data_IF_904277437410
#
_entry.id   IF_904277437410
#
_cell.length_a   1.000
_cell.length_b   1.000
_cell.length_c   1.000
_cell.angle_alpha   90.00
_cell.angle_beta   90.00
_cell.angle_gamma   90.00
#
_symmetry.space_group_name_H-M   'P 1'
#
loop_
_entity.id
_entity.type
_entity.pdbx_description
1 polymer ?
#
# COMPACT_ATOMS: atom_id res chain seq x y z
N UNK A 1 19.43 0.84 3.17
CA UNK A 1 20.13 -0.10 2.03
C UNK A 1 18.97 -1.16 1.47
N UNK A 2 18.51 -1.52 0.71
CA UNK A 2 17.34 -2.84 0.49
C UNK A 2 18.91 -3.14 -0.57
N UNK A 3 19.25 -4.42 0.30
CA UNK A 3 20.03 -5.68 -0.92
C UNK A 3 19.22 -6.50 -2.10
N UNK A 4 19.44 -6.10 -2.87
CA UNK A 4 19.01 -7.12 -4.12
C UNK A 4 19.31 -8.19 -3.86
N UNK A 5 18.33 -9.03 -2.70
CA UNK A 5 18.39 -11.12 -2.69
C UNK A 5 17.45 -11.48 -3.90
N UNK A 6 18.05 -12.09 -4.84
CA UNK A 6 17.72 -12.75 -6.26
C UNK A 6 16.51 -13.72 -6.33
N UNK A 7 15.92 -13.61 -5.54
CA UNK A 7 14.69 -13.88 -5.27
C UNK A 7 13.02 -13.12 -5.61
N UNK A 8 12.64 -13.22 -6.86
CA UNK A 8 11.77 -12.04 -7.55
C UNK A 8 10.42 -11.58 -6.64
N UNK A 9 11.07 -11.98 -5.59
CA UNK A 9 9.79 -11.46 -4.68
C UNK A 9 10.37 -10.21 -3.63
N UNK A 10 9.61 -9.29 -3.36
CA UNK A 10 9.51 -8.25 -2.75
C UNK A 10 9.68 -8.74 -0.64
N UNK A 11 10.76 -8.71 0.08
CA UNK A 11 10.68 -8.83 1.35
C UNK A 11 10.42 -7.87 2.13
N UNK A 12 9.02 -7.25 3.08
CA UNK A 12 8.89 -6.26 3.59
C UNK A 12 7.58 -5.29 2.72
N UNK A 13 7.17 -4.76 3.79
CA UNK A 13 6.29 -4.04 2.93
C UNK A 13 6.21 -2.72 2.20
N UNK A 14 5.26 -2.40 1.37
CA UNK A 14 5.85 -1.69 0.43
C UNK A 14 5.69 -0.46 0.90
N UNK A 15 6.62 0.26 1.40
CA UNK A 15 7.26 1.94 1.91
C UNK A 15 6.19 2.94 1.34
N UNK A 16 5.89 2.90 -0.14
CA UNK A 16 5.54 3.72 -0.79
C UNK A 16 4.17 3.15 -0.84
N UNK A 17 3.13 2.46 -0.79
CA UNK A 17 2.11 2.27 -0.77
C UNK A 17 1.09 1.90 0.73
N UNK A 18 0.35 2.88 0.85
CA UNK A 18 -0.92 2.00 2.04
C UNK A 18 -2.18 1.84 1.29
N UNK A 19 -3.06 1.04 2.16
CA UNK A 19 -4.68 1.23 1.86
C UNK A 19 -5.20 1.40 2.46
N UNK A 20 -6.31 1.79 2.44
CA UNK A 20 -7.85 2.22 2.86
C UNK A 20 -8.94 1.60 2.69
N UNK A 21 -9.62 0.93 3.81
CA UNK A 21 -11.26 -0.16 3.37
C UNK A 21 -12.13 1.23 3.39
N UNK A 22 -12.40 1.09 2.26
CA UNK A 22 -14.18 1.92 1.80
C UNK A 22 -15.16 1.20 2.49
N UNK A 23 -16.21 2.05 3.66
CA UNK A 23 -16.98 1.58 4.45
C UNK A 23 -18.15 1.33 3.90
N UNK A 24 -18.27 1.88 2.36
CA UNK A 24 -19.44 1.51 1.58
C UNK A 24 -19.55 0.21 1.12
N UNK A 25 -18.61 -0.40 0.68
CA UNK A 25 -18.66 -1.74 -0.07
C UNK A 25 -17.42 -2.48 0.78
N UNK A 26 -16.79 -2.15 1.92
CA UNK A 26 -15.85 -3.11 2.40
C UNK A 26 -14.71 -3.50 1.77
N UNK A 27 -14.36 -2.92 0.62
CA UNK A 27 -13.63 -3.30 -0.58
C UNK A 27 -11.76 -2.30 -0.08
N UNK A 28 -10.60 -2.96 0.31
CA UNK A 28 -9.66 -2.15 -0.09
C UNK A 28 -9.06 -1.66 -1.41
N UNK A 29 -8.62 -0.24 -1.23
CA UNK A 29 -7.93 0.55 -2.28
C UNK A 29 -6.76 1.31 -1.56
N UNK A 30 -5.39 0.56 -2.45
CA UNK A 30 -4.08 1.08 -2.48
C UNK A 30 -4.31 2.36 -3.00
N UNK A 31 -3.26 3.38 -1.50
CA UNK A 31 -3.23 5.17 -2.00
C UNK A 31 -1.60 4.72 -1.78
N UNK A 32 -1.19 5.46 -3.07
CA UNK A 32 -0.09 5.95 -3.21
C UNK A 32 0.41 7.14 -2.61
N UNK A 33 1.44 6.34 -1.92
CA UNK A 33 2.28 7.54 -0.50
C UNK A 33 4.07 7.44 -1.01
N UNK A 34 4.24 7.55 -1.51
CA UNK A 34 5.56 7.64 -2.26
C UNK A 34 5.92 9.73 -2.27
N UNK A 35 6.44 9.91 -1.45
CA UNK A 35 6.62 11.30 -1.41
C UNK A 35 8.00 11.69 -2.37
N UNK A 36 6.81 13.08 -3.50
CA UNK A 36 7.87 13.73 -4.66
C UNK A 36 7.07 13.08 -6.31
N UNK A 37 6.93 11.72 -5.62
CA UNK A 37 6.02 11.29 -7.10
C UNK A 37 4.90 12.02 -7.56
N UNK A 38 4.61 12.50 -8.62
CA UNK A 38 3.29 12.97 -9.66
C UNK A 38 2.45 12.76 -8.65
N UNK A 39 1.83 11.25 -8.09
CA UNK A 39 0.72 10.50 -7.80
C UNK A 39 0.34 10.75 -6.33
N UNK A 40 1.31 11.27 -5.29
CA UNK A 40 1.11 11.03 -4.24
C UNK A 40 -0.06 11.13 -3.63
N UNK A 41 -0.54 10.60 -2.50
CA UNK A 41 -1.94 10.64 -2.60
C UNK A 41 -3.38 9.91 -2.99
N UNK A 42 -2.89 9.95 -4.68
CA UNK A 42 -3.76 8.94 -5.33
C UNK A 42 -4.15 7.81 -4.98
N UNK A 43 -5.17 7.43 -5.36
CA UNK A 43 -6.11 6.19 -4.90
C UNK A 43 -5.81 5.39 -6.31
N UNK A 44 -5.11 3.83 -6.00
CA UNK A 44 -5.19 2.86 -7.20
C UNK A 44 -6.03 2.06 -7.47
N UNK A 45 -5.37 1.13 -7.11
CA UNK A 45 -6.04 -0.56 -7.22
C UNK A 45 -7.17 -0.70 -5.92
N UNK A 46 -8.19 -0.98 -6.47
CA UNK A 46 -9.24 -1.80 -5.47
C UNK A 46 -9.61 -2.90 -5.84
N UNK A 47 -9.35 -3.55 -4.33
CA UNK A 47 -9.75 -5.01 -4.57
C UNK A 47 -10.98 -5.47 -4.66
N UNK A 48 -11.18 -6.73 -5.55
CA UNK A 48 -12.52 -7.02 -5.84
C UNK A 48 -13.45 -7.65 -4.90
N UNK A 49 -12.12 -8.36 -3.54
CA UNK A 49 -12.94 -8.94 -2.35
C UNK A 49 -12.60 -7.84 -1.28
N UNK A 50 -12.84 -8.69 -0.19
CA UNK A 50 -12.88 -7.57 1.17
C UNK A 50 -11.65 -8.11 2.22
N UNK A 51 -10.60 -8.64 1.70
CA UNK A 51 -9.46 -8.56 2.39
C UNK A 51 -8.88 -7.75 2.12
N UNK A 52 -7.43 -7.67 2.73
CA UNK A 52 -6.29 -6.39 2.81
C UNK A 52 -5.48 -7.04 1.47
N UNK A 53 -4.58 -6.21 0.90
CA UNK A 53 -3.43 -6.28 0.07
C UNK A 53 -2.58 -6.32 1.49
N UNK A 54 -1.95 -8.06 0.98
CA UNK A 54 -0.95 -8.39 1.36
C UNK A 54 0.57 -7.39 1.04
N UNK A 55 1.04 -7.68 1.83
CA UNK A 55 2.24 -6.54 2.32
C UNK A 55 1.99 -5.18 2.18
N UNK A 56 0.89 -4.69 2.29
CA UNK A 56 0.76 -3.29 1.89
C UNK A 56 0.18 -2.53 3.37
N UNK A 57 0.50 -1.59 4.02
CA UNK A 57 0.04 -1.16 5.38
C UNK A 57 -1.47 -0.19 5.14
N UNK A 58 -2.32 -0.40 6.32
CA UNK A 58 -3.50 -0.04 6.34
C UNK A 58 -2.73 1.70 7.06
N UNK A 59 -4.10 2.27 7.04
CA UNK A 59 -4.25 3.04 7.11
C UNK A 59 -5.31 3.37 8.61
N UNK A 60 -5.21 4.61 9.27
CA UNK A 60 -3.41 5.18 9.65
C UNK A 60 -2.66 4.45 10.00
N UNK A 61 -1.26 4.87 9.16
CA UNK A 61 -0.16 3.48 9.73
C UNK A 61 0.82 4.86 10.03
N UNK A 62 1.24 4.44 11.81
CA UNK A 62 1.82 5.10 12.52
C UNK A 62 3.67 4.65 12.15
N UNK A 63 3.73 4.56 10.92
CA UNK A 63 5.61 4.58 11.06
C UNK A 63 6.27 5.90 9.88
N UNK A 64 4.50 6.98 9.87
CA UNK A 64 5.05 8.07 8.70
C UNK A 64 4.41 9.37 9.66
N UNK A 65 5.00 9.67 10.96
CA UNK A 65 4.71 10.20 11.89
C UNK A 65 5.24 11.70 11.31
#
# INVERSE_FOLDING_TARGET
>A
MATNSGDGHRTGSVAGRTQVRNPATGHYTKRNRDPGSPGNGAFMDTKSDTEPFKGVAREPDGRRS
#
